data_IF_948462444524
#
_entry.id   IF_948462444524
#
_cell.length_a   1.000
_cell.length_b   1.000
_cell.length_c   1.000
_cell.angle_alpha   90.00
_cell.angle_beta   90.00
_cell.angle_gamma   90.00
#
_symmetry.space_group_name_H-M   'P 1'
#
loop_
_entity.id
_entity.type
_entity.pdbx_description
1 polymer ?
#
# COMPACT_ATOMS: atom_id res chain seq x y z
N UNK A 1 -19.47 25.52 2.46
CA UNK A 1 -18.01 25.30 3.01
C UNK A 1 -17.74 23.97 3.31
N UNK A 2 -17.04 22.91 2.40
CA UNK A 2 -16.58 21.76 2.59
C UNK A 2 -15.38 21.58 2.08
N UNK A 3 -14.26 21.29 2.46
CA UNK A 3 -12.85 21.47 2.70
C UNK A 3 -12.33 21.14 1.35
N UNK A 4 -11.88 21.53 0.28
CA UNK A 4 -10.74 20.76 -0.91
C UNK A 4 -9.59 21.20 -0.16
N UNK A 5 -9.25 20.44 1.03
CA UNK A 5 -7.97 20.14 1.59
C UNK A 5 -7.05 20.43 0.58
N UNK A 6 -6.10 21.47 0.66
CA UNK A 6 -5.04 21.49 0.10
C UNK A 6 -4.17 20.43 0.92
N UNK A 7 -3.82 18.80 0.42
CA UNK A 7 -3.10 17.80 0.55
C UNK A 7 -1.73 18.13 0.33
N UNK A 8 -1.26 18.25 0.93
CA UNK A 8 0.67 18.63 1.06
C UNK A 8 1.13 17.70 -0.31
N UNK A 9 1.95 17.80 -1.08
CA UNK A 9 2.20 16.50 -2.12
C UNK A 9 3.57 15.87 -1.24
N UNK A 10 3.61 16.22 -0.11
CA UNK A 10 4.57 15.45 0.77
C UNK A 10 3.96 15.74 2.59
N UNK A 11 3.82 14.09 3.05
CA UNK A 11 3.58 14.36 4.24
C UNK A 11 4.10 13.21 5.03
N UNK A 12 4.63 13.73 6.39
CA UNK A 12 5.36 12.75 7.11
C UNK A 12 4.98 12.91 8.59
N UNK A 13 5.55 11.43 8.93
CA UNK A 13 4.89 11.32 10.12
C UNK A 13 6.08 10.44 10.80
N UNK A 14 6.98 10.98 11.82
CA UNK A 14 8.02 10.50 12.68
C UNK A 14 7.64 9.83 13.72
N UNK A 15 8.45 8.28 13.72
CA UNK A 15 8.16 7.70 15.23
C UNK A 15 6.64 7.72 16.04
N UNK A 16 5.57 7.65 14.88
CA UNK A 16 4.21 7.20 15.00
C UNK A 16 3.40 6.54 15.77
N UNK A 17 3.14 6.90 17.07
CA UNK A 17 3.12 5.80 18.16
C UNK A 17 1.29 6.29 18.24
N UNK A 18 0.58 6.87 17.64
CA UNK A 18 -0.82 7.13 17.31
C UNK A 18 -1.47 5.86 16.89
N UNK A 19 -2.82 5.45 17.66
CA UNK A 19 -3.63 4.51 17.11
C UNK A 19 -3.69 4.24 15.96
N UNK A 20 -3.57 3.25 15.23
CA UNK A 20 -4.29 3.13 13.58
C UNK A 20 -5.17 3.41 13.59
N UNK A 21 -5.57 4.41 12.72
CA UNK A 21 -7.53 4.89 12.72
C UNK A 21 -8.06 4.01 11.34
N UNK A 22 -7.33 3.59 10.59
CA UNK A 22 -7.59 2.71 9.35
C UNK A 22 -7.30 1.54 9.17
N UNK A 23 -8.22 0.35 10.43
CA UNK A 23 -7.70 -1.01 10.25
C UNK A 23 -8.32 -1.66 9.25
N UNK A 24 -8.95 -1.08 7.86
CA UNK A 24 -9.47 -1.78 6.70
C UNK A 24 -8.01 -1.79 5.60
N UNK A 25 -8.89 -2.56 4.71
CA UNK A 25 -8.13 -2.41 3.39
C UNK A 25 -8.13 -0.85 2.60
N UNK A 26 -7.11 -0.70 2.37
CA UNK A 26 -6.98 0.54 1.51
C UNK A 26 -5.81 1.02 0.43
N UNK A 27 -6.07 1.58 0.11
CA UNK A 27 -4.71 2.33 -1.52
C UNK A 27 -4.98 3.41 -1.68
N UNK A 28 -4.35 4.19 -1.48
CA UNK A 28 -4.52 5.67 -2.08
C UNK A 28 -3.10 5.82 -3.50
N UNK A 29 -3.33 7.49 -3.65
CA UNK A 29 -2.70 7.94 -4.98
C UNK A 29 -1.03 8.03 -5.04
N UNK A 30 -0.86 8.29 -4.05
CA UNK A 30 0.61 8.73 -3.56
C UNK A 30 1.42 7.62 -3.47
N UNK A 31 2.75 7.80 -3.42
CA UNK A 31 3.69 7.13 -2.65
C UNK A 31 4.13 6.72 -1.92
N UNK A 32 4.49 5.53 -1.01
CA UNK A 32 4.17 5.24 0.64
C UNK A 32 5.91 4.96 0.68
N UNK A 33 6.52 5.28 1.55
CA UNK A 33 7.72 4.77 1.91
C UNK A 33 7.64 4.59 4.04
N UNK A 34 7.66 3.56 4.11
CA UNK A 34 6.83 3.45 5.66
C UNK A 34 8.09 2.37 6.34
N UNK A 35 8.79 2.46 7.26
CA UNK A 35 9.76 2.00 8.21
C UNK A 35 9.34 1.81 9.68
N UNK A 36 9.27 0.62 10.10
CA UNK A 36 8.72 -0.23 10.98
C UNK A 36 10.07 -0.13 12.19
N UNK A 37 9.72 0.52 13.37
CA UNK A 37 10.19 0.64 14.62
C UNK A 37 10.46 -0.21 15.18
N UNK A 38 9.10 -0.74 16.09
CA UNK A 38 8.51 -1.83 17.13
C UNK A 38 6.71 -2.19 16.85
N UNK A 39 7.08 -3.47 17.49
CA UNK A 39 5.25 -3.69 17.40
C UNK A 39 5.32 -4.94 17.11
N UNK A 40 4.25 -5.37 17.25
CA UNK A 40 3.99 -6.77 16.21
C UNK A 40 2.39 -6.74 15.26
N UNK A 41 3.33 -6.74 14.24
CA UNK A 41 2.15 -6.43 12.84
C UNK A 41 2.48 -7.46 11.75
N UNK A 42 1.32 -7.91 11.45
CA UNK A 42 1.16 -9.08 10.10
C UNK A 42 0.22 -7.72 9.46
N UNK A 43 1.35 -7.64 8.32
CA UNK A 43 0.67 -6.74 6.85
C UNK A 43 0.95 -7.13 5.99
N UNK A 44 -0.34 -7.25 5.64
CA UNK A 44 -0.68 -8.04 4.03
C UNK A 44 -0.55 -6.76 3.05
N UNK A 45 0.20 -6.80 2.25
CA UNK A 45 1.01 -5.83 1.01
C UNK A 45 0.21 -6.60 -0.22
N UNK A 46 -0.38 -6.16 -0.80
CA UNK A 46 -0.95 -6.69 -2.25
C UNK A 46 -1.16 -7.90 -2.00
N UNK A 47 -0.33 -8.87 -2.30
CA UNK A 47 -0.83 -10.60 -2.40
C UNK A 47 0.23 -11.14 -1.15
N UNK A 48 0.97 -10.29 -0.84
CA UNK A 48 1.87 -10.97 0.50
C UNK A 48 1.45 -10.47 1.88
N UNK A 49 2.02 -11.59 2.93
CA UNK A 49 1.92 -11.50 4.46
C UNK A 49 3.03 -11.63 4.67
N UNK A 50 3.80 -10.39 5.36
CA UNK A 50 4.59 -10.37 6.36
C UNK A 50 4.03 -10.11 7.77
N UNK A 51 5.10 -10.68 8.52
CA UNK A 51 5.32 -10.54 10.47
C UNK A 51 6.64 -9.46 9.87
N UNK A 52 6.33 -8.12 10.31
CA UNK A 52 7.13 -7.20 10.49
C UNK A 52 8.42 -7.14 11.72
N UNK A 53 9.15 -6.78 10.83
CA UNK A 53 9.99 -6.62 12.48
C UNK A 53 10.80 -5.33 11.95
N UNK A 54 11.48 -4.84 13.14
CA UNK A 54 12.55 -3.55 13.24
C UNK A 54 13.39 -3.28 12.74
N UNK A 55 13.07 -2.12 11.49
CA UNK A 55 14.42 -2.04 10.41
C UNK A 55 13.49 -2.29 9.26
N UNK A 56 12.20 -3.34 9.08
CA UNK A 56 12.00 -3.50 7.74
C UNK A 56 11.31 -2.42 7.18
N UNK A 57 11.87 -1.68 5.99
CA UNK A 57 11.68 -0.54 5.35
C UNK A 57 10.86 -0.98 3.70
N UNK A 58 9.70 -0.62 3.95
CA UNK A 58 8.18 -1.05 2.78
C UNK A 58 8.21 0.27 2.21
N UNK A 59 8.39 0.03 0.24
CA UNK A 59 8.34 0.80 -0.47
C UNK A 59 6.71 0.51 -0.98
N UNK A 60 5.91 1.07 -1.52
CA UNK A 60 4.19 1.05 -1.95
C UNK A 60 4.03 2.45 -2.60
N UNK A 61 3.46 1.44 -3.96
CA UNK A 61 3.16 2.42 -5.21
C UNK A 61 1.71 2.50 -4.44
N UNK A 62 0.68 3.71 -4.76
CA UNK A 62 -0.25 4.20 -4.04
C UNK A 62 -1.24 3.31 -3.98
N UNK A 63 -1.89 2.69 -4.97
CA UNK A 63 -2.47 1.97 -5.43
C UNK A 63 -2.55 -0.01 -5.29
N UNK A 64 -1.27 -0.17 -4.61
CA UNK A 64 -0.93 -1.48 -3.97
C UNK A 64 -1.96 -1.16 -2.56
N UNK A 65 -2.95 -2.61 -2.96
CA UNK A 65 -3.75 -2.37 -1.27
C UNK A 65 -2.67 -2.95 -0.24
N UNK A 66 -3.11 -2.54 0.69
CA UNK A 66 -2.65 -2.64 1.84
C UNK A 66 -3.60 -2.85 3.18
N UNK A 67 -2.90 -3.61 4.58
CA UNK A 67 -3.92 -3.58 5.67
C UNK A 67 -2.78 -4.37 7.08
N UNK A 68 -2.96 -3.53 7.59
CA UNK A 68 -2.23 -4.33 9.04
C UNK A 68 -2.99 -4.38 9.85
N UNK A 69 -2.53 -5.45 10.50
CA UNK A 69 -3.42 -6.48 11.37
C UNK A 69 -2.21 -6.32 12.92
N UNK A 70 -2.81 -5.50 13.69
CA UNK A 70 -1.88 -4.57 14.52
C UNK A 70 -2.26 -5.23 15.89
N UNK A 71 -1.63 -5.95 16.78
CA UNK A 71 -1.13 -6.68 17.79
C UNK A 71 -1.33 -5.45 19.09
N UNK A 72 -2.47 -5.05 19.30
CA UNK A 72 -2.34 -4.08 20.43
C UNK A 72 -1.94 -4.18 21.81
N UNK A 73 -1.47 -5.28 22.21
CA UNK A 73 -0.94 -5.55 23.37
C UNK A 73 0.54 -5.13 22.94
N UNK A 74 1.44 -4.60 22.08
CA UNK A 74 2.53 -4.51 21.81
C UNK A 74 2.13 -2.81 21.11
N UNK A 75 3.26 -2.11 21.39
CA UNK A 75 3.55 -0.70 20.83
C UNK A 75 3.31 -0.99 19.28
N UNK A 76 3.19 -0.08 18.61
CA UNK A 76 2.84 0.02 17.27
C UNK A 76 4.16 1.49 16.56
N UNK A 77 4.78 1.47 16.61
CA UNK A 77 6.00 2.49 16.04
C UNK A 77 6.11 2.47 14.92
N UNK A 78 5.98 3.53 13.77
CA UNK A 78 6.17 3.41 13.15
C UNK A 78 6.78 4.99 12.41
N UNK A 79 7.62 4.79 10.94
CA UNK A 79 8.11 6.32 10.38
C UNK A 79 7.07 6.22 9.30
N UNK A 80 6.23 6.81 8.44
CA UNK A 80 5.43 7.24 7.18
C UNK A 80 5.87 8.48 6.67
N UNK A 81 6.34 8.30 4.81
CA UNK A 81 6.49 9.46 4.36
C UNK A 81 5.18 8.79 3.18
N UNK A 82 4.45 10.04 2.99
CA UNK A 82 3.42 10.29 1.61
C UNK A 82 3.93 10.78 0.78
N UNK A 83 3.85 10.92 -0.32
CA UNK A 83 4.43 11.95 -1.60
C UNK A 83 3.74 11.78 -2.88
N UNK A 84 3.49 12.46 -3.83
CA UNK A 84 2.54 12.48 -4.86
C UNK A 84 4.10 12.36 -5.78
N UNK A 85 4.16 11.81 -6.58
CA UNK A 85 5.33 11.36 -7.64
C UNK A 85 5.48 12.34 -8.25
N UNK A 86 4.73 13.53 -8.33
CA UNK A 86 4.94 14.78 -9.15
C UNK A 86 5.59 15.91 -8.49
N UNK A 87 5.67 15.55 -7.01
CA UNK A 87 6.64 16.22 -6.35
C UNK A 87 8.19 16.08 -6.84
N UNK A 88 8.60 14.94 -6.98
CA UNK A 88 9.87 14.73 -7.11
C UNK A 88 10.13 14.80 -8.83
N UNK A 89 8.89 14.80 -9.68
CA UNK A 89 9.51 15.44 -11.08
C UNK A 89 9.69 16.99 -11.26
N UNK A 90 9.09 17.61 -10.50
CA UNK A 90 9.01 19.08 -10.22
C UNK A 90 10.04 19.90 -9.40
N UNK A 91 10.86 18.65 -8.85
CA UNK A 91 12.42 19.00 -8.38
C UNK A 91 13.77 18.66 -9.61
N UNK A 92 13.17 17.75 -9.81
CA UNK A 92 14.17 17.31 -11.17
C UNK A 92 13.27 17.13 -12.51
N UNK A 93 13.02 18.44 -13.17
CA UNK A 93 12.10 18.84 -14.33
C UNK A 93 12.93 18.50 -15.29
N UNK A 94 14.39 18.91 -15.50
CA UNK A 94 15.58 18.64 -16.58
C UNK A 94 15.52 16.60 -16.10
N UNK A 95 15.77 16.21 -17.33
CA UNK A 95 16.34 15.35 -17.95
C UNK A 95 15.52 13.90 -17.11
N UNK A 96 16.33 12.03 -17.19
CA UNK A 96 15.00 11.02 -16.70
C UNK A 96 15.63 10.68 -14.73
N UNK A 97 16.10 11.87 -14.00
CA UNK A 97 16.41 11.49 -12.44
C UNK A 97 15.35 11.19 -11.66
N UNK A 98 14.14 12.34 -12.10
CA UNK A 98 12.85 11.95 -11.61
C UNK A 98 12.53 10.55 -11.70
N UNK A 99 12.08 9.77 -13.11
CA UNK A 99 11.78 8.87 -13.19
C UNK A 99 12.58 7.74 -12.71
N UNK A 100 14.04 7.60 -12.98
CA UNK A 100 14.46 6.64 -12.13
C UNK A 100 14.55 6.47 -10.85
N UNK A 101 14.64 7.41 -10.14
CA UNK A 101 14.26 7.95 -8.21
C UNK A 101 12.84 7.23 -8.12
N UNK A 102 11.89 7.10 -9.03
CA UNK A 102 10.94 6.60 -8.92
C UNK A 102 10.83 5.20 -9.23
N UNK A 103 11.35 4.53 -10.24
CA UNK A 103 11.51 3.48 -10.53
C UNK A 103 11.27 2.27 -9.54
N UNK A 104 11.69 2.43 -8.28
CA UNK A 104 11.32 1.37 -7.44
C UNK A 104 10.17 1.30 -6.95
N UNK A 105 9.53 1.59 -6.89
CA UNK A 105 8.16 2.51 -6.36
C UNK A 105 7.12 1.89 -7.74
N UNK A 106 7.44 2.28 -8.99
CA UNK A 106 6.30 1.97 -10.23
C UNK A 106 7.07 0.53 -10.47
N UNK A 107 7.81 -0.03 -10.71
CA UNK A 107 7.74 -1.03 -11.32
C UNK A 107 8.02 -2.34 -9.91
N UNK A 108 8.31 -2.19 -9.29
CA UNK A 108 8.24 -3.05 -8.30
C UNK A 108 6.89 -3.30 -7.47
N UNK A 109 6.08 -2.01 -7.45
CA UNK A 109 4.39 -1.63 -6.89
C UNK A 109 4.38 -1.59 -5.53
N UNK A 110 5.21 -2.57 -4.85
CA UNK A 110 5.57 -2.60 -3.38
C UNK A 110 7.01 -3.36 -2.95
N UNK A 111 7.89 -3.23 -2.07
CA UNK A 111 8.85 -4.07 -2.28
C UNK A 111 9.23 -3.66 -0.21
N UNK A 112 9.64 -5.02 -0.01
CA UNK A 112 10.19 -4.80 1.67
C UNK A 112 11.83 -5.03 1.64
N UNK A 113 12.30 -4.03 2.05
CA UNK A 113 13.88 -3.90 2.21
C UNK A 113 13.75 -4.59 3.77
N UNK A 114 14.94 -5.35 4.05
CA UNK A 114 15.34 -5.65 5.39
C UNK A 114 16.81 -4.55 5.54
N UNK A 115 16.49 -3.32 5.76
CA UNK A 115 18.45 -2.80 6.07
C UNK A 115 18.65 -3.65 7.23
N UNK A 116 20.33 -3.21 6.04
CA UNK A 116 21.25 -3.77 7.23
C UNK A 116 20.94 -2.86 8.64
N UNK A 117 22.46 -2.75 9.42
CA UNK A 117 22.38 -2.05 10.45
C UNK A 117 22.87 -0.45 10.23
N UNK A 118 24.21 -0.53 8.81
CA UNK A 118 24.74 0.73 8.70
C UNK A 118 23.57 1.07 7.48
N UNK A 119 22.72 0.70 6.76
CA UNK A 119 21.56 0.79 5.76
C UNK A 119 20.08 1.49 6.86
N UNK A 120 19.69 1.12 8.09
CA UNK A 120 19.09 1.37 8.65
C UNK A 120 19.42 2.77 9.83
N UNK A 121 21.04 2.67 10.19
CA UNK A 121 21.63 3.60 10.50
C UNK A 121 21.32 5.42 9.84
N UNK A 122 21.71 5.25 8.44
CA UNK A 122 21.81 5.76 7.31
C UNK A 122 20.08 6.18 7.17
N UNK A 123 19.51 5.82 7.49
CA UNK A 123 18.09 5.72 7.33
C UNK A 123 17.26 6.64 8.14
N UNK A 124 17.74 6.08 9.29
CA UNK A 124 17.09 6.88 11.24
C UNK A 124 17.51 8.19 10.51
N UNK A 125 18.66 8.49 10.25
CA UNK A 125 19.37 9.96 10.05
C UNK A 125 18.94 11.11 9.10
N UNK A 126 18.65 10.38 8.30
CA UNK A 126 18.19 11.14 7.14
C UNK A 126 16.76 11.75 7.82
N UNK A 127 15.61 10.26 8.28
CA UNK A 127 14.47 10.94 9.10
C UNK A 127 14.26 11.27 9.72
N UNK A 128 15.66 11.89 10.86
CA UNK A 128 15.56 12.40 11.82
C UNK A 128 15.50 13.85 11.38
N UNK A 129 16.68 13.99 10.17
CA UNK A 129 16.83 15.06 9.43
C UNK A 129 15.45 15.46 8.92
N UNK A 130 14.33 15.32 8.14
CA UNK A 130 13.73 15.49 7.85
C UNK A 130 12.46 16.13 8.49
N UNK A 131 12.32 15.18 9.86
CA UNK A 131 11.68 15.97 11.16
C UNK A 131 11.84 16.88 11.69
N UNK A 132 13.41 17.76 11.88
CA UNK A 132 13.71 18.91 12.82
C UNK A 132 13.94 19.88 11.59
N UNK A 133 14.10 19.41 10.21
CA UNK A 133 13.41 20.69 8.94
C UNK A 133 11.93 21.07 9.05
N UNK A 134 10.98 20.38 9.19
CA UNK A 134 9.85 20.53 8.95
C UNK A 134 9.69 21.57 10.27
N UNK A 135 9.78 21.11 11.55
CA UNK A 135 9.64 22.29 12.62
C UNK A 135 10.42 23.33 12.30
N UNK A 136 10.91 23.91 11.59
CA UNK A 136 11.55 25.06 11.52
C UNK A 136 10.73 26.49 10.71
N UNK A 137 10.03 25.25 10.08
CA UNK A 137 8.88 26.27 8.91
C UNK A 137 9.36 27.07 7.97
N UNK A 138 10.79 27.52 7.69
CA UNK A 138 11.26 28.13 6.72
C UNK A 138 11.98 28.21 5.54
N UNK A 139 12.24 28.98 4.70
CA UNK A 139 12.53 28.47 3.22
C UNK A 139 13.93 27.54 3.09
N UNK A 140 14.81 28.14 4.40
CA UNK A 140 16.54 26.59 4.11
C UNK A 140 15.75 25.76 4.95
N UNK A 141 14.88 25.72 5.82
CA UNK A 141 14.43 24.36 6.02
C UNK A 141 13.73 23.67 5.47
N UNK A 142 12.71 24.11 4.63
CA UNK A 142 12.22 23.40 3.61
C UNK A 142 12.68 22.79 1.94
N UNK A 143 13.98 23.89 2.23
CA UNK A 143 15.12 22.86 1.04
C UNK A 143 15.87 21.73 1.73
N UNK A 144 16.26 22.10 3.09
CA UNK A 144 16.93 20.94 3.73
C UNK A 144 16.18 20.15 3.83
N UNK A 145 15.03 19.66 4.65
CA UNK A 145 13.94 18.90 4.08
C UNK A 145 13.64 18.01 3.06
N UNK A 146 14.00 19.31 1.99
CA UNK A 146 13.69 18.31 0.76
C UNK A 146 15.41 17.53 0.32
N UNK A 147 15.95 17.94 0.36
CA UNK A 147 17.37 17.55 0.30
C UNK A 147 17.75 16.00 1.27
N UNK A 148 17.29 16.22 2.50
CA UNK A 148 17.32 14.95 2.95
C UNK A 148 16.49 13.31 2.31
N UNK A 149 15.36 14.56 2.06
CA UNK A 149 14.28 13.42 1.45
C UNK A 149 14.60 12.81 0.21
N UNK A 150 15.15 13.51 -0.93
CA UNK A 150 15.99 13.02 -2.44
C UNK A 150 17.25 12.36 -1.65
N UNK A 151 18.13 12.49 -1.22
CA UNK A 151 19.11 11.67 -0.39
C UNK A 151 18.62 10.30 -0.01
N UNK A 152 17.22 10.34 0.61
CA UNK A 152 16.91 9.34 1.18
C UNK A 152 16.27 8.11 -0.29
N UNK A 153 15.46 9.09 -1.25
CA UNK A 153 15.31 8.24 -2.32
C UNK A 153 16.61 8.23 -2.80
N UNK A 154 17.89 8.31 -3.38
CA UNK A 154 18.83 7.80 -3.78
C UNK A 154 19.46 6.86 -3.30
N UNK A 155 19.78 6.63 -1.89
CA UNK A 155 20.03 5.81 -0.78
C UNK A 155 18.79 4.08 -1.18
N UNK A 156 17.63 4.52 -1.33
CA UNK A 156 16.21 3.42 -1.31
C UNK A 156 16.98 2.84 -3.33
N UNK A 157 17.22 3.65 -3.70
CA UNK A 157 17.38 3.49 -4.55
C UNK A 157 18.26 2.29 -5.01
N UNK A 158 19.70 2.58 -4.63
CA UNK A 158 20.68 2.01 -4.38
C UNK A 158 20.50 0.59 -3.61
N UNK A 159 19.41 0.27 -2.08
CA UNK A 159 19.23 -0.50 -1.98
C UNK A 159 17.98 -1.40 -2.35
N UNK A 160 17.79 -1.02 -3.52
CA UNK A 160 16.93 -1.69 -4.18
C UNK A 160 17.42 -2.75 -5.26
N UNK A 161 18.53 -1.95 -5.85
CA UNK A 161 19.83 -3.15 -6.71
C UNK A 161 19.99 -4.13 -6.06
N UNK A 162 20.37 -4.63 -4.46
CA UNK A 162 20.68 -5.74 -3.96
C UNK A 162 19.72 -6.53 -3.89
N UNK A 163 19.84 -7.59 -4.08
CA UNK A 163 18.84 -8.96 -4.10
C UNK A 163 17.29 -9.02 -2.91
N UNK A 164 16.56 -8.47 -3.03
CA UNK A 164 15.43 -8.54 -2.20
C UNK A 164 15.27 -10.10 -1.76
N UNK A 165 15.82 -9.85 -0.04
CA UNK A 165 15.78 -10.62 0.33
C UNK A 165 14.08 -10.90 0.72
N UNK A 166 13.93 -12.54 -0.07
CA UNK A 166 12.70 -13.09 0.03
C UNK A 166 12.50 -13.80 1.14
N UNK A 167 11.82 -13.31 1.89
CA UNK A 167 11.09 -14.05 3.54
C UNK A 167 9.90 -13.71 4.04
N UNK A 168 8.83 -14.50 2.76
CA UNK A 168 7.87 -14.63 2.66
C UNK A 168 7.28 -15.11 4.21
N UNK A 169 5.83 -14.98 4.98
CA UNK A 169 5.15 -15.46 5.36
C UNK A 169 6.13 -16.62 6.83
N UNK A 170 5.96 -16.50 7.94
CA UNK A 170 7.64 -17.33 9.00
C UNK A 170 6.16 -17.45 9.63
N UNK A 171 5.66 -18.86 9.03
CA UNK A 171 4.94 -19.36 10.56
C UNK A 171 4.17 -20.62 9.89
N UNK A 172 3.50 -21.56 10.03
CA UNK A 172 2.38 -22.73 9.68
C UNK A 172 0.92 -21.85 9.14
N UNK A 173 0.62 -20.53 10.33
CA UNK A 173 -0.59 -20.04 10.12
C UNK A 173 -0.33 -19.39 8.93
N UNK A 174 1.08 -18.51 9.14
CA UNK A 174 1.37 -17.45 7.91
C UNK A 174 1.65 -18.03 6.65
N UNK A 175 2.19 -19.17 6.28
CA UNK A 175 2.31 -19.84 5.18
C UNK A 175 0.70 -20.67 4.77
N UNK A 176 -0.03 -21.12 5.42
CA UNK A 176 -1.74 -21.09 5.22
C UNK A 176 -2.42 -19.98 4.97
N UNK A 177 -2.18 -19.05 5.29
CA UNK A 177 -2.64 -17.71 4.67
C UNK A 177 -2.40 -17.53 3.10
N UNK A 178 -0.76 -17.69 3.17
CA UNK A 178 -0.43 -17.03 1.48
C UNK A 178 -0.32 -17.87 0.90
N UNK A 179 -0.63 -19.20 0.95
CA UNK A 179 -1.51 -20.28 -0.01
C UNK A 179 -2.92 -20.07 0.05
N UNK A 180 -3.68 -19.51 0.69
CA UNK A 180 -4.91 -19.19 0.55
C UNK A 180 -4.73 -17.83 -0.36
N UNK A 181 -4.27 -16.72 -0.22
CA UNK A 181 -3.91 -15.45 -0.91
C UNK A 181 -4.02 -16.45 -1.96
N UNK A 182 -2.69 -16.74 -2.20
CA UNK A 182 -2.23 -17.21 -3.73
C UNK A 182 -3.14 -17.69 -4.61
N UNK A 183 -4.45 -18.77 -3.97
CA UNK A 183 -5.59 -19.41 -4.64
C UNK A 183 -6.43 -18.04 -5.17
N UNK A 184 -6.90 -17.52 -3.83
CA UNK A 184 -7.96 -15.98 -4.44
C UNK A 184 -7.16 -15.10 -5.59
N UNK A 185 -5.81 -14.79 -5.61
CA UNK A 185 -5.56 -14.19 -6.40
C UNK A 185 -5.33 -14.84 -8.26
N UNK A 186 -5.57 -16.16 -7.97
CA UNK A 186 -5.25 -16.87 -9.29
C UNK A 186 -6.97 -17.40 -9.37
N UNK A 187 -8.16 -16.56 -8.93
CA UNK A 187 -9.52 -16.77 -9.23
C UNK A 187 -10.25 -15.69 -8.82
N UNK A 188 -9.71 -14.60 -8.69
CA UNK A 188 -10.76 -13.62 -7.82
C UNK A 188 -11.71 -12.68 -8.80
N UNK A 189 -11.49 -13.06 -10.48
CA UNK A 189 -12.75 -12.88 -11.03
C UNK A 189 -13.88 -13.68 -11.67
N UNK A 190 -13.74 -15.13 -10.52
CA UNK A 190 -14.21 -16.31 -10.76
C UNK A 190 -15.62 -16.03 -9.34
N UNK A 191 -16.72 -16.63 -9.87
CA UNK A 191 -17.45 -17.31 -8.29
C UNK A 191 -16.90 -18.48 -7.78
N UNK A 192 -16.07 -17.45 -6.31
CA UNK A 192 -15.75 -18.44 -5.21
C UNK A 192 -16.04 -18.57 -4.42
N UNK A 193 -16.31 -20.04 -3.57
CA UNK A 193 -16.48 -20.10 -2.24
C UNK A 193 -15.41 -20.69 -1.21
N UNK A 194 -15.63 -20.15 0.11
CA UNK A 194 -14.87 -20.78 0.75
C UNK A 194 -14.99 -22.01 0.40
N UNK A 195 -15.47 -22.96 0.78
CA UNK A 195 -15.65 -24.17 0.31
C UNK A 195 -14.34 -24.72 -0.66
N UNK A 196 -14.80 -23.95 -1.21
CA UNK A 196 -13.70 -24.08 -2.91
C UNK A 196 -12.11 -23.96 -2.71
N UNK A 197 -12.04 -23.01 -1.99
CA UNK A 197 -10.69 -22.31 -1.27
C UNK A 197 -10.05 -23.46 -0.65
N UNK A 198 -10.94 -23.60 0.13
CA UNK A 198 -10.58 -24.41 1.29
C UNK A 198 -10.25 -25.94 0.80
N UNK A 199 -10.48 -26.74 -0.29
CA UNK A 199 -10.51 -27.65 -0.95
C UNK A 199 -9.33 -27.60 -1.76
N UNK A 200 -9.06 -27.05 -2.51
CA UNK A 200 -8.16 -26.42 -3.18
C UNK A 200 -6.86 -26.45 -2.27
N UNK A 201 -6.81 -26.26 -1.23
CA UNK A 201 -5.48 -25.73 0.31
C UNK A 201 -5.95 -27.39 0.74
N UNK A 202 -6.59 -28.63 0.83
CA UNK A 202 -6.46 -29.55 2.00
C UNK A 202 -7.13 -29.02 2.91
N UNK A 203 -7.29 -27.99 3.06
CA UNK A 203 -8.11 -27.61 5.24
C UNK A 203 -9.66 -27.42 4.97
N UNK A 204 -9.67 -27.86 6.30
CA UNK A 204 -10.94 -27.69 6.81
C UNK A 204 -11.61 -25.90 6.54
N UNK A 205 -12.67 -25.60 6.05
CA UNK A 205 -13.43 -24.42 6.11
C UNK A 205 -13.42 -23.46 7.34
N UNK A 206 -13.45 -24.01 8.31
CA UNK A 206 -13.65 -23.25 9.41
C UNK A 206 -12.20 -22.89 10.28
N UNK A 207 -11.24 -24.18 9.71
CA UNK A 207 -9.77 -23.73 9.88
C UNK A 207 -9.42 -22.72 8.91
N UNK A 208 -9.57 -22.41 7.98
CA UNK A 208 -9.31 -21.70 7.33
C UNK A 208 -10.01 -20.00 7.60
N UNK A 209 -11.03 -20.17 7.94
CA UNK A 209 -11.86 -18.85 8.23
C UNK A 209 -11.28 -17.99 9.35
N UNK A 210 -10.62 -19.15 10.25
CA UNK A 210 -10.34 -18.31 11.70
C UNK A 210 -8.85 -18.46 11.26
N UNK A 211 -7.99 -19.25 10.70
CA UNK A 211 -6.63 -18.37 10.61
C UNK A 211 -6.39 -17.45 9.58
N UNK A 212 -7.44 -17.35 8.56
CA UNK A 212 -7.38 -16.55 7.85
C UNK A 212 -7.51 -14.90 8.36
N UNK A 213 -8.68 -14.97 9.22
CA UNK A 213 -8.63 -13.84 10.30
C UNK A 213 -7.89 -12.99 11.31
N UNK A 214 -7.30 -14.67 11.89
CA UNK A 214 -6.54 -14.40 13.18
C UNK A 214 -4.69 -13.81 12.43
N UNK A 215 -4.52 -14.04 11.59
CA UNK A 215 -3.00 -13.44 10.36
C UNK A 215 -3.21 -12.55 9.73
N UNK A 216 -4.74 -12.18 9.14
CA UNK A 216 -4.65 -10.81 8.27
C UNK A 216 -5.80 -9.60 9.14
N UNK A 217 -6.49 -10.17 9.96
CA UNK A 217 -7.54 -9.63 10.96
C UNK A 217 -9.13 -9.06 10.05
N UNK A 218 -9.02 -9.84 8.93
CA UNK A 218 -9.87 -9.88 8.31
C UNK A 218 -10.67 -11.23 7.41
N UNK A 219 -12.05 -10.87 7.24
CA UNK A 219 -12.61 -12.41 6.54
C UNK A 219 -11.77 -12.83 5.02
N UNK A 220 -11.82 -13.64 4.70
CA UNK A 220 -11.52 -14.07 3.36
C UNK A 220 -12.17 -13.36 2.02
N UNK A 221 -13.73 -13.28 1.99
CA UNK A 221 -14.44 -12.58 1.48
C UNK A 221 -13.91 -11.22 1.47
N UNK A 222 -13.87 -10.75 2.56
CA UNK A 222 -13.78 -9.00 2.32
C UNK A 222 -12.67 -8.90 1.94
N UNK A 223 -11.32 -9.84 2.05
CA UNK A 223 -10.01 -9.69 0.90
C UNK A 223 -10.44 -9.63 -0.26
N UNK A 224 -11.69 -10.68 -1.17
CA UNK A 224 -11.70 -10.87 -1.84
C UNK A 224 -12.37 -9.34 -2.46
N UNK A 225 -13.24 -8.90 -1.46
CA UNK A 225 -14.03 -7.36 -2.37
C UNK A 225 -13.23 -6.66 -2.46
N UNK A 226 -12.40 -6.23 -1.39
CA UNK A 226 -11.42 -5.14 -1.84
C UNK A 226 -10.58 -5.35 -2.37
N UNK A 227 -9.68 -6.76 -3.35
CA UNK A 227 -8.54 -7.16 -4.30
C UNK A 227 -9.66 -6.42 -5.59
N UNK A 228 -11.12 -7.35 -6.00
CA UNK A 228 -11.80 -6.44 -6.83
C UNK A 228 -11.85 -5.58 -7.13
N UNK A 229 -12.61 -4.60 -6.00
CA UNK A 229 -12.83 -3.33 -6.50
C UNK A 229 -11.54 -2.12 -6.37
N UNK A 230 -10.30 -3.01 -5.95
CA UNK A 230 -8.93 -2.28 -6.15
C UNK A 230 -8.41 -2.93 -7.98
N UNK A 231 -8.61 -3.40 -8.09
CA UNK A 231 -8.15 -4.18 -9.68
C UNK A 231 -9.25 -3.25 -10.78
N UNK A 232 -10.64 -3.07 -10.32
CA UNK A 232 -11.79 -1.99 -10.88
C UNK A 232 -11.15 -0.76 -10.79
N UNK A 233 -10.35 0.20 -9.91
CA UNK A 233 -9.70 1.06 -9.40
C UNK A 233 -8.50 1.60 -10.98
N UNK A 234 -7.95 0.66 -10.86
CA UNK A 234 -6.50 0.34 -11.98
C UNK A 234 -7.35 0.31 -13.08
N UNK A 235 -8.52 -0.85 -13.74
CA UNK A 235 -8.45 -0.63 -15.07
C UNK A 235 -9.59 0.74 -15.26
N UNK A 236 -10.05 1.29 -14.33
CA UNK A 236 -10.42 2.64 -14.77
C UNK A 236 -9.11 3.99 -15.09
N UNK A 237 -7.81 3.55 -14.71
CA UNK A 237 -7.01 4.13 -15.14
C UNK A 237 -6.54 3.88 -16.04
N UNK A 238 -6.30 2.34 -16.33
CA UNK A 238 -5.47 1.67 -17.81
C UNK A 238 -6.38 1.32 -18.63
N UNK A 239 -7.40 1.66 -18.47
CA UNK A 239 -8.48 1.03 -19.80
C UNK A 239 -10.04 1.88 -19.74
N UNK A 240 -9.31 3.33 -20.00
CA UNK A 240 -10.50 4.36 -20.02
C UNK A 240 -11.65 4.37 -21.11
N UNK A 241 -11.38 3.31 -22.02
CA UNK A 241 -12.75 2.78 -22.70
C UNK A 241 -13.67 1.87 -22.19
N UNK A 242 -13.14 1.39 -21.01
CA UNK A 242 -13.83 0.27 -20.84
C UNK A 242 -15.34 0.73 -19.57
N UNK A 243 -16.93 0.55 -20.23
CA UNK A 243 -17.55 0.82 -19.53
C UNK A 243 -17.95 0.46 -17.84
N UNK A 244 -17.81 1.14 -16.85
CA UNK A 244 -18.41 0.80 -15.64
C UNK A 244 -19.13 -0.45 -15.35
N UNK A 245 -20.07 -0.82 -15.94
CA UNK A 245 -20.42 -2.12 -16.01
C UNK A 245 -19.43 -3.17 -16.80
N UNK A 246 -18.64 -2.93 -17.70
CA UNK A 246 -17.72 -3.69 -18.14
C UNK A 246 -16.67 -4.32 -17.13
N UNK A 247 -16.20 -3.03 -16.57
CA UNK A 247 -15.02 -3.36 -15.40
C UNK A 247 -15.47 -3.90 -14.10
N UNK A 248 -17.25 -4.05 -13.92
CA UNK A 248 -17.49 -4.40 -12.72
C UNK A 248 -18.02 -5.88 -12.96
N UNK A 249 -18.17 -6.20 -14.42
CA UNK A 249 -18.30 -7.82 -14.55
C UNK A 249 -16.48 -8.19 -14.93
N UNK A 250 -15.73 -7.53 -15.55
CA UNK A 250 -14.55 -8.51 -15.88
C UNK A 250 -13.43 -8.72 -14.30
N UNK A 251 -14.35 -7.35 -13.15
CA UNK A 251 -13.92 -7.41 -11.95
C UNK A 251 -14.12 -8.76 -11.13
N UNK A 252 -15.18 -9.56 -11.68
CA UNK A 252 -15.55 -10.55 -11.55
C UNK A 252 -17.34 -10.68 -10.18
N UNK A 253 -17.59 -9.18 -10.26
CA UNK A 253 -19.01 -8.87 -9.91
C UNK A 253 -20.43 -9.41 -10.96
N UNK A 254 -21.22 -10.23 -10.68
CA UNK A 254 -22.60 -10.56 -11.50
C UNK A 254 -23.44 -9.95 -11.33
N UNK A 255 -23.39 -8.85 -10.44
CA UNK A 255 -24.37 -7.84 -10.69
C UNK A 255 -23.83 -6.23 -10.18
N UNK A 256 -24.16 -4.87 -11.60
CA UNK A 256 -23.29 -3.95 -11.09
C UNK A 256 -24.14 -3.21 -9.90
N UNK A 257 -25.29 -3.31 -9.54
CA UNK A 257 -25.80 -2.95 -8.40
C UNK A 257 -25.08 -3.53 -7.18
N UNK A 258 -24.52 -4.17 -7.55
CA UNK A 258 -23.91 -5.14 -5.84
C UNK A 258 -22.58 -4.62 -6.28
N UNK A 259 -21.90 -4.76 -7.33
CA UNK A 259 -20.73 -4.21 -7.45
C UNK A 259 -20.76 -2.47 -6.73
N UNK A 260 -21.28 -1.36 -7.72
CA UNK A 260 -21.67 0.33 -7.26
C UNK A 260 -21.55 0.39 -5.84
N UNK A 261 -22.42 -0.60 -5.32
CA UNK A 261 -22.84 -0.21 -3.50
C UNK A 261 -21.46 -0.34 -2.89
N UNK A 262 -20.75 -1.67 -3.25
CA UNK A 262 -19.62 -2.05 -2.22
C UNK A 262 -17.92 -1.13 -3.16
N UNK A 263 -18.43 -0.45 -4.22
CA UNK A 263 -17.19 0.39 -4.38
C UNK A 263 -17.72 1.86 -3.78
N UNK A 264 -19.07 2.27 -3.53
CA UNK A 264 -18.99 3.53 -3.01
C UNK A 264 -18.84 3.52 -1.57
N UNK A 265 -19.23 2.46 -1.30
CA UNK A 265 -18.77 2.07 0.30
C UNK A 265 -17.31 1.92 1.03
N UNK A 266 -16.29 1.43 0.17
CA UNK A 266 -15.08 1.31 0.14
C UNK A 266 -14.18 2.59 -0.28
N UNK A 267 -14.86 3.11 -1.27
CA UNK A 267 -13.81 4.37 -2.04
C UNK A 267 -14.72 5.36 -1.60
N UNK A 268 -15.53 5.55 -0.89
CA UNK A 268 -16.37 6.73 -0.73
C UNK A 268 -17.13 7.93 -1.95
N UNK A 269 -16.82 7.20 -2.87
CA UNK A 269 -17.84 7.97 -4.37
C UNK A 269 -18.04 6.73 -5.23
N UNK A 270 -19.31 6.88 -6.50
CA UNK A 270 -19.82 5.93 -7.30
C UNK A 270 -19.14 5.72 -7.78
N UNK A 271 -18.44 4.73 -8.87
CA UNK A 271 -17.86 4.38 -10.06
C UNK A 271 -17.53 5.57 -11.14
N UNK A 272 -18.65 5.32 -11.32
CA UNK A 272 -19.14 7.17 -12.13
C UNK A 272 -18.17 8.33 -12.22
N UNK A 273 -18.54 8.29 -10.71
CA UNK A 273 -17.34 9.67 -9.84
C UNK A 273 -16.22 9.68 -10.23
N UNK A 274 -16.07 8.22 -9.45
CA UNK A 274 -14.32 7.94 -9.49
C UNK A 274 -13.95 8.30 -11.09
N UNK A 275 -14.49 7.75 -11.93
CA UNK A 275 -13.76 7.72 -13.70
C UNK A 275 -13.58 9.09 -13.95
N UNK A 276 -15.06 10.06 -13.96
CA UNK A 276 -15.33 11.47 -13.93
C UNK A 276 -13.98 12.41 -13.33
N UNK A 277 -13.65 11.75 -12.32
CA UNK A 277 -12.67 12.41 -11.28
C UNK A 277 -10.84 12.24 -12.11
N UNK A 278 -11.15 11.24 -12.58
CA UNK A 278 -9.83 10.36 -13.01
C UNK A 278 -9.40 11.19 -14.59
N UNK A 279 -10.43 11.38 -15.35
CA UNK A 279 -10.65 12.40 -16.49
C UNK A 279 -10.50 13.42 -16.81
N UNK A 280 -11.08 14.18 -15.58
CA UNK A 280 -10.49 15.85 -15.16
C UNK A 280 -9.20 16.22 -14.70
N UNK A 281 -8.51 14.91 -14.33
CA UNK A 281 -6.76 15.05 -13.77
C UNK A 281 -6.06 15.15 -14.77
N UNK A 282 -6.34 14.60 -15.95
CA UNK A 282 -5.42 14.17 -16.99
C UNK A 282 -5.51 15.29 -17.92
N UNK A 283 -6.50 16.20 -18.25
CA UNK A 283 -7.11 16.92 -18.91
C UNK A 283 -6.51 18.55 -18.49
N UNK A 284 -5.80 18.76 -17.13
CA UNK A 284 -5.04 19.94 -16.59
C UNK A 284 -3.83 19.59 -16.49
#
# INVERSE_FOLDING_TARGET
MSFIHHSSMFDFQYHNTAPYETPYFHSHANYEIYLFHSGHVHYLIGDQIYLLQPGDLILMHGLTLHRPNIDTRYPYIRSIIHFDPRYVEAIHAAGDTAQELLRPFRDLKYARLRLSEGQLEEAMQLLDRISLMEGRGDFVGVQRQRLAFLELLYCIYDWCQEPLAERSAEGEPEIRVQEAIQVIEGCYQEEITLEEIASRLHMNKHYLSKVFKEVTGTTVFTYLYHRRINQAKIWFLTEPDWSVTEVAMRAGFKHLSHFSRLFKQMVGCSPDQYRKQLQASESG
#
